data_IF_539793563175
#
_entry.id   IF_539793563175
#
_cell.length_a   1.000
_cell.length_b   1.000
_cell.length_c   1.000
_cell.angle_alpha   90.00
_cell.angle_beta   90.00
_cell.angle_gamma   90.00
#
_symmetry.space_group_name_H-M   'P 1'
#
loop_
_entity.id
_entity.type
_entity.pdbx_description
1 polymer ?
#
# COMPACT_ATOMS: atom_id res chain seq x y z
N UNK A 1 19.96 3.44 -27.84
CA UNK A 1 18.87 3.09 -26.99
C UNK A 1 17.70 3.53 -27.94
N UNK A 2 16.88 2.95 -27.77
CA UNK A 2 14.66 3.44 -28.79
C UNK A 2 14.45 4.32 -27.43
N UNK A 3 13.52 4.69 -28.43
CA UNK A 3 12.62 5.72 -27.22
C UNK A 3 11.41 4.27 -27.07
N UNK A 4 11.00 4.66 -25.69
CA UNK A 4 9.77 3.94 -24.86
C UNK A 4 8.52 4.30 -26.05
N UNK A 5 7.92 2.93 -26.26
CA UNK A 5 6.60 2.84 -27.43
C UNK A 5 5.83 3.45 -26.24
N UNK A 6 5.19 4.05 -27.09
CA UNK A 6 3.95 5.08 -27.32
C UNK A 6 2.98 4.21 -26.46
N UNK A 7 2.18 3.15 -26.51
CA UNK A 7 1.44 2.21 -25.83
C UNK A 7 1.89 2.10 -24.18
N UNK A 8 3.08 2.15 -23.89
CA UNK A 8 3.75 1.95 -22.19
C UNK A 8 3.16 3.41 -21.87
N UNK A 9 3.62 4.87 -22.25
CA UNK A 9 3.64 5.90 -21.94
C UNK A 9 2.30 6.21 -21.65
N UNK A 10 1.37 6.05 -22.42
CA UNK A 10 0.32 6.18 -22.52
C UNK A 10 -0.70 5.35 -20.86
N UNK A 11 -0.30 4.09 -20.64
CA UNK A 11 -0.29 3.39 -19.55
C UNK A 11 0.13 3.99 -18.35
N UNK A 12 1.29 4.18 -18.28
CA UNK A 12 1.81 4.96 -17.37
C UNK A 12 1.39 6.06 -16.78
N UNK A 13 1.05 6.94 -17.56
CA UNK A 13 -0.02 8.54 -17.72
C UNK A 13 -1.30 7.59 -17.20
N UNK A 14 -1.79 6.49 -17.59
CA UNK A 14 -3.47 6.07 -16.73
C UNK A 14 -2.75 5.64 -15.83
N UNK A 15 -1.77 5.28 -15.16
CA UNK A 15 -1.67 5.08 -13.96
C UNK A 15 -1.90 6.07 -12.97
N UNK A 16 -0.96 6.73 -13.32
CA UNK A 16 -0.57 8.39 -12.74
C UNK A 16 -2.15 8.76 -12.05
N UNK A 17 -2.92 9.06 -13.54
CA UNK A 17 -3.95 9.60 -12.19
C UNK A 17 -5.12 8.35 -11.71
N UNK A 18 -5.07 7.30 -11.72
CA UNK A 18 -5.74 6.44 -11.23
C UNK A 18 -5.18 6.49 -9.52
N UNK A 19 -3.86 6.51 -9.73
CA UNK A 19 -2.90 6.83 -8.73
C UNK A 19 -3.19 7.84 -7.45
N UNK A 20 -3.17 9.41 -8.23
CA UNK A 20 -3.61 10.44 -7.73
C UNK A 20 -5.14 10.26 -6.49
N UNK A 21 -5.89 9.39 -7.64
CA UNK A 21 -7.07 9.26 -6.58
C UNK A 21 -7.10 8.01 -5.48
N UNK A 22 -6.18 7.69 -5.83
CA UNK A 22 -5.76 6.32 -4.87
C UNK A 22 -5.56 6.86 -3.19
N UNK A 23 -4.25 7.82 -3.83
CA UNK A 23 -3.50 8.77 -3.04
C UNK A 23 -4.07 9.19 -1.78
N UNK A 24 -5.28 10.32 -2.71
CA UNK A 24 -6.27 11.20 -1.89
C UNK A 24 -6.73 10.57 -0.74
N UNK A 25 -7.56 9.10 -1.36
CA UNK A 25 -8.36 8.22 -0.35
C UNK A 25 -7.40 7.65 1.03
N UNK A 26 -6.74 7.01 0.48
CA UNK A 26 -5.10 6.75 1.24
C UNK A 26 -4.73 7.86 2.53
N UNK A 27 -4.34 9.08 2.05
CA UNK A 27 -4.00 10.08 2.79
C UNK A 27 -5.42 10.40 4.07
N UNK A 28 -6.77 10.28 3.54
CA UNK A 28 -7.97 10.83 4.32
C UNK A 28 -8.16 9.51 5.40
N UNK A 29 -7.93 8.35 5.05
CA UNK A 29 -8.43 7.53 5.21
C UNK A 29 -7.57 6.11 6.21
N UNK A 30 -6.29 6.51 5.89
CA UNK A 30 -5.41 5.41 6.34
C UNK A 30 -3.89 6.31 7.17
N UNK A 31 -3.23 5.97 8.06
CA UNK A 31 -2.13 5.89 8.57
C UNK A 31 -0.87 5.91 7.60
N UNK A 32 -0.41 7.29 6.81
CA UNK A 32 0.33 6.74 6.04
C UNK A 32 2.17 7.25 6.41
N UNK A 33 2.02 7.94 7.53
CA UNK A 33 3.23 7.72 8.09
C UNK A 33 4.50 6.23 7.57
N UNK A 34 5.49 6.54 7.02
CA UNK A 34 6.23 5.30 6.27
C UNK A 34 5.66 4.65 5.10
N UNK A 35 4.39 4.85 4.78
CA UNK A 35 3.95 4.52 3.22
C UNK A 35 3.95 5.23 2.17
N UNK A 36 4.30 4.16 0.81
CA UNK A 36 3.47 4.78 -0.04
C UNK A 36 2.57 4.31 -0.51
N UNK A 37 1.37 5.34 -1.62
CA UNK A 37 0.42 4.73 -2.02
C UNK A 37 0.59 4.79 -3.24
N UNK A 38 1.65 4.66 -3.95
CA UNK A 38 2.03 4.43 -5.53
C UNK A 38 2.43 3.28 -5.51
N UNK A 39 2.85 2.70 -4.15
CA UNK A 39 3.29 1.03 -4.33
C UNK A 39 2.06 -0.01 -3.97
N UNK A 40 0.88 1.08 -3.51
CA UNK A 40 -0.33 -0.13 -3.02
C UNK A 40 -0.52 -0.81 -4.30
N UNK A 41 -0.83 -2.63 -3.63
CA UNK A 41 -1.41 -3.08 -4.59
C UNK A 41 -2.73 -4.23 -4.06
N UNK A 42 -3.23 -4.95 -4.20
CA UNK A 42 -4.38 -5.90 -4.39
C UNK A 42 -3.80 -7.48 -4.02
N UNK A 43 -3.69 -7.91 -2.46
CA UNK A 43 -3.82 -9.25 -2.40
C UNK A 43 -4.35 -10.01 -2.02
N UNK A 44 -4.25 -11.79 -2.01
CA UNK A 44 -5.41 -12.17 -1.85
C UNK A 44 -4.74 -13.05 -0.43
N UNK A 45 -4.08 -12.46 0.79
CA UNK A 45 -3.45 -12.97 1.51
C UNK A 45 -2.88 -11.98 2.73
N UNK A 46 -2.99 -12.17 4.14
CA UNK A 46 -1.97 -11.04 4.40
C UNK A 46 -1.10 -11.83 5.66
N UNK A 47 -0.06 -11.26 5.93
CA UNK A 47 0.69 -11.47 6.93
C UNK A 47 0.76 -10.80 8.09
N UNK A 48 1.88 -11.05 9.44
CA UNK A 48 1.85 -10.33 10.59
C UNK A 48 0.89 -10.46 11.66
N UNK A 49 0.65 -9.82 13.04
CA UNK A 49 -0.13 -9.41 13.76
C UNK A 49 -1.32 -8.20 13.54
N UNK A 50 -2.49 -8.93 14.14
CA UNK A 50 -3.53 -7.81 13.91
C UNK A 50 -2.72 -6.23 14.93
N UNK A 51 -2.60 -5.46 14.11
CA UNK A 51 -2.13 -3.76 14.93
C UNK A 51 -3.71 -2.89 15.48
N UNK A 52 -4.84 -3.17 14.93
CA UNK A 52 -5.96 -2.19 15.09
C UNK A 52 -6.67 -3.62 16.14
N UNK A 53 -7.11 -3.11 17.24
CA UNK A 53 -8.06 -4.04 18.05
C UNK A 53 -9.67 -2.82 18.24
N UNK A 54 -9.76 -1.87 17.70
CA UNK A 54 -11.11 -1.37 16.99
C UNK A 54 -11.91 -2.05 16.20
N UNK A 55 -13.02 -2.33 16.38
CA UNK A 55 -13.45 -3.03 15.91
C UNK A 55 -14.25 -3.10 14.48
N UNK A 56 -14.06 -1.79 13.92
CA UNK A 56 -14.14 -0.67 12.63
C UNK A 56 -13.34 -1.16 11.11
N UNK A 57 -11.81 -1.19 12.01
CA UNK A 57 -11.27 -1.55 10.70
C UNK A 57 -10.03 -2.49 11.21
N UNK A 58 -10.00 -3.11 10.58
CA UNK A 58 -8.86 -4.70 10.82
C UNK A 58 -7.46 -4.35 9.84
N UNK A 59 -6.77 -3.95 10.11
CA UNK A 59 -5.36 -4.08 9.88
C UNK A 59 -4.49 -4.82 10.32
N UNK A 60 -2.88 -6.02 9.38
CA UNK A 60 -2.29 -6.58 9.93
C UNK A 60 -1.15 -6.11 9.31
N UNK A 61 -0.04 -6.19 10.55
CA UNK A 61 1.35 -5.45 10.23
C UNK A 61 2.49 -6.72 10.18
N UNK A 62 3.50 -6.73 9.53
CA UNK A 62 4.80 -7.37 9.94
C UNK A 62 6.17 -6.29 9.48
N UNK A 63 6.41 -5.44 11.07
CA UNK A 63 7.03 -4.50 11.00
C UNK A 63 8.25 -5.42 11.51
N UNK A 64 9.46 -5.12 11.12
CA UNK A 64 10.77 -4.82 11.94
C UNK A 64 11.70 -4.10 12.28
N UNK A 65 12.19 -4.02 12.90
CA UNK A 65 13.47 -3.09 13.22
C UNK A 65 14.91 -3.52 12.35
N UNK A 66 15.41 -2.59 11.46
CA UNK A 66 16.71 -2.92 11.21
C UNK A 66 17.91 -2.22 11.69
N UNK A 67 18.53 -2.15 12.62
CA UNK A 67 19.61 -1.93 13.27
C UNK A 67 19.05 -0.21 14.55
N UNK A 68 19.32 0.79 14.65
CA UNK A 68 18.74 1.51 16.01
C UNK A 68 17.03 2.51 15.31
N UNK A 69 17.32 2.85 13.94
CA UNK A 69 16.38 3.95 13.64
C UNK A 69 15.96 3.81 12.61
N UNK A 70 16.46 2.20 11.61
CA UNK A 70 15.41 1.76 10.50
C UNK A 70 14.29 0.94 10.92
N UNK A 71 13.49 0.97 10.59
CA UNK A 71 11.49 0.12 10.54
C UNK A 71 11.52 -0.34 8.77
N UNK A 72 11.09 -1.40 8.69
CA UNK A 72 10.48 -2.47 7.54
C UNK A 72 9.39 -3.25 7.85
N UNK A 73 8.35 -2.99 7.15
CA UNK A 73 7.70 -3.54 7.47
C UNK A 73 6.30 -3.86 5.82
N UNK A 74 5.15 -4.84 5.96
CA UNK A 74 4.43 -4.93 5.24
C UNK A 74 2.65 -4.28 5.71
N UNK A 75 1.76 -4.04 5.56
CA UNK A 75 0.70 -3.34 5.72
C UNK A 75 -0.63 -3.87 4.89
N UNK A 76 -1.16 -4.63 6.06
CA UNK A 76 -2.62 -4.86 4.82
C UNK A 76 -3.57 -4.41 5.89
N UNK A 77 -4.83 -3.90 4.62
CA UNK A 77 -6.20 -3.97 5.08
C UNK A 77 -7.48 -4.38 4.89
N UNK A 78 -8.25 -4.80 5.24
CA UNK A 78 -9.20 -5.40 4.52
C UNK A 78 -9.77 -4.77 3.85
N UNK A 79 -10.54 -5.42 2.57
CA UNK A 79 -11.44 -4.65 1.93
C UNK A 79 -13.07 -5.26 1.44
N UNK A 80 -14.00 -4.49 1.02
CA UNK A 80 -15.17 -5.04 0.24
C UNK A 80 -14.95 -6.35 -0.19
N UNK A 81 -14.05 -6.50 -0.94
CA UNK A 81 -13.82 -7.82 -1.56
C UNK A 81 -13.35 -9.00 -0.74
N UNK A 82 -14.28 -9.61 -0.43
CA UNK A 82 -13.88 -10.95 0.54
C UNK A 82 -12.79 -11.62 -0.12
N UNK A 83 -11.68 -11.73 0.87
CA UNK A 83 -10.33 -12.33 0.70
C UNK A 83 -9.56 -11.66 -0.19
N UNK A 84 -9.51 -10.35 -0.29
CA UNK A 84 -8.46 -9.44 -1.18
C UNK A 84 -8.54 -8.11 0.11
N UNK A 85 -6.90 -7.99 0.06
CA UNK A 85 -6.30 -6.73 1.08
C UNK A 85 -5.58 -6.06 0.28
N UNK A 86 -6.04 -4.46 0.93
CA UNK A 86 -4.70 -3.46 0.15
C UNK A 86 -3.61 -3.67 1.21
N UNK A 87 -2.79 -4.09 0.44
CA UNK A 87 -0.76 -4.25 0.73
C UNK A 87 -0.20 -2.59 0.41
N UNK A 88 0.76 -2.34 1.45
CA UNK A 88 1.84 -1.40 1.33
C UNK A 88 3.10 -1.73 1.85
N UNK A 89 4.28 -1.52 1.49
CA UNK A 89 5.21 -1.66 2.14
C UNK A 89 5.44 -0.32 2.78
N UNK A 90 6.12 -0.64 3.81
CA UNK A 90 6.46 0.68 5.18
C UNK A 90 8.15 0.62 5.18
N UNK A 91 8.58 1.98 5.25
CA UNK A 91 9.74 2.29 5.27
C UNK A 91 9.80 3.58 6.08
N UNK A 92 10.75 3.38 6.87
CA UNK A 92 11.38 4.99 7.82
C UNK A 92 12.73 4.78 8.36
#
# INVERSE_FOLDING_TARGET
MSKIPKGIVDKIEQRNRLNEEIRAWCNENLDMDGMDSDSADITDHYVGEVNSFEDERREWCDQYQVGEDSFYGDYYWETEYSGKYVHMEFWI
#
